data_IF_194172474477
#
_entry.id   IF_194172474477
#
_cell.length_a   1.000
_cell.length_b   1.000
_cell.length_c   1.000
_cell.angle_alpha   90.00
_cell.angle_beta   90.00
_cell.angle_gamma   90.00
#
_symmetry.space_group_name_H-M   'P 1'
#
loop_
_entity.id
_entity.type
_entity.pdbx_description
1 polymer ?
#
# COMPACT_ATOMS: atom_id res chain seq x y z
N UNK A 1 7.46 10.97 -26.36
CA UNK A 1 7.73 12.41 -26.57
C UNK A 1 6.01 13.34 -26.20
N UNK A 2 5.01 12.96 -26.70
CA UNK A 2 4.13 13.73 -26.99
C UNK A 2 3.04 13.51 -25.95
N UNK A 3 3.04 12.41 -24.57
CA UNK A 3 1.94 12.04 -23.55
C UNK A 3 2.42 12.47 -22.10
N UNK A 4 3.58 13.49 -22.34
CA UNK A 4 4.27 14.15 -21.31
C UNK A 4 3.82 15.54 -20.77
N UNK A 5 3.15 15.96 -22.56
CA UNK A 5 2.83 17.44 -23.00
C UNK A 5 1.72 17.90 -22.35
N UNK A 6 0.73 16.43 -23.05
CA UNK A 6 -0.39 16.94 -21.97
C UNK A 6 -0.95 16.83 -20.90
N UNK A 7 -0.09 16.65 -19.90
CA UNK A 7 0.09 16.49 -18.41
C UNK A 7 0.68 18.15 -18.16
N UNK A 8 1.43 18.85 -18.87
CA UNK A 8 1.84 20.06 -18.71
C UNK A 8 0.81 21.16 -19.19
N UNK A 9 -0.52 20.94 -19.91
CA UNK A 9 -1.63 22.12 -20.41
C UNK A 9 -2.29 22.12 -19.54
N UNK A 10 -2.77 21.46 -18.50
CA UNK A 10 -4.38 20.85 -17.29
C UNK A 10 -3.96 22.29 -16.15
N UNK A 11 -2.75 22.81 -16.15
CA UNK A 11 -2.33 23.49 -15.32
C UNK A 11 -2.39 25.67 -14.85
N UNK A 12 -3.12 25.49 -15.66
CA UNK A 12 -3.28 27.41 -16.22
C UNK A 12 -4.45 27.65 -15.60
N UNK A 13 -5.02 27.77 -14.43
CA UNK A 13 -6.62 28.78 -14.44
C UNK A 13 -6.62 28.70 -12.86
N UNK A 14 -6.88 29.57 -12.14
CA UNK A 14 -7.51 29.90 -11.24
C UNK A 14 -6.73 30.54 -9.59
N UNK A 15 -7.48 32.01 -9.91
CA UNK A 15 -6.82 32.37 -8.56
C UNK A 15 -8.59 32.26 -7.08
N UNK A 16 -8.28 31.69 -5.81
CA UNK A 16 -8.86 32.08 -4.74
C UNK A 16 -8.80 31.59 -3.87
N UNK A 17 -8.17 31.55 -2.73
CA UNK A 17 -8.55 31.67 -1.34
C UNK A 17 -8.96 30.57 -0.80
N UNK A 18 -8.46 29.48 0.07
CA UNK A 18 -9.35 29.64 1.46
C UNK A 18 -8.03 29.21 2.54
N UNK A 19 -8.28 29.81 3.96
CA UNK A 19 -6.98 30.17 4.43
C UNK A 19 -6.56 28.71 5.53
N UNK A 20 -5.49 27.90 4.90
CA UNK A 20 -5.03 27.12 5.66
C UNK A 20 -3.34 27.71 5.83
N UNK A 21 -2.60 27.37 6.70
CA UNK A 21 -1.14 27.76 7.19
C UNK A 21 -0.16 27.18 5.91
N UNK A 22 -0.45 27.51 4.73
CA UNK A 22 0.03 27.42 3.58
C UNK A 22 0.58 28.79 2.96
N UNK A 23 1.76 28.67 2.60
CA UNK A 23 2.38 29.44 1.94
C UNK A 23 2.53 29.83 0.74
N UNK A 24 1.37 30.79 -0.53
CA UNK A 24 0.81 30.65 -1.11
C UNK A 24 1.67 30.96 -2.35
N UNK A 25 2.55 30.06 -2.58
CA UNK A 25 4.04 29.87 -3.11
C UNK A 25 4.04 29.32 -4.41
N UNK A 26 3.22 28.68 -5.00
CA UNK A 26 2.92 27.78 -6.16
C UNK A 26 3.43 28.13 -6.68
N UNK A 27 2.96 28.84 -7.60
CA UNK A 27 3.63 29.73 -8.81
C UNK A 27 4.73 30.55 -8.84
N UNK A 28 5.75 30.76 -7.46
CA UNK A 28 6.84 31.39 -7.30
C UNK A 28 7.93 30.44 -7.54
N UNK A 29 9.07 31.24 -7.83
CA UNK A 29 10.47 30.42 -8.15
C UNK A 29 10.34 29.30 -7.74
N UNK A 30 10.48 29.56 -6.26
CA UNK A 30 10.20 28.47 -4.73
C UNK A 30 9.48 27.21 -5.32
N UNK A 31 7.90 27.43 -5.28
CA UNK A 31 7.10 26.52 -5.73
C UNK A 31 7.34 25.66 -7.15
N UNK A 32 7.49 26.40 -8.35
CA UNK A 32 7.38 25.87 -9.29
C UNK A 32 8.78 24.78 -9.15
N UNK A 33 9.96 25.84 -8.72
CA UNK A 33 11.39 24.70 -8.25
C UNK A 33 11.09 23.62 -7.24
N UNK A 34 10.30 23.22 -6.70
CA UNK A 34 9.63 22.10 -5.52
C UNK A 34 9.31 21.32 -6.11
N UNK A 35 7.75 21.37 -7.56
CA UNK A 35 7.13 20.79 -8.34
C UNK A 35 8.40 20.42 -9.38
N UNK A 36 9.18 20.92 -9.90
CA UNK A 36 10.34 20.32 -10.42
C UNK A 36 11.22 19.25 -10.20
N UNK A 37 11.23 19.81 -8.48
CA UNK A 37 12.23 18.59 -8.09
C UNK A 37 11.18 17.28 -7.69
N UNK A 38 9.91 17.15 -7.09
CA UNK A 38 9.61 16.24 -7.03
C UNK A 38 8.99 15.45 -8.33
N UNK A 39 8.90 16.11 -9.71
CA UNK A 39 8.62 15.30 -10.57
C UNK A 39 10.11 14.58 -11.01
N UNK A 40 10.77 15.11 -11.05
CA UNK A 40 12.36 14.02 -11.57
C UNK A 40 12.52 13.18 -10.32
N UNK A 41 12.67 13.78 -9.28
CA UNK A 41 12.36 12.56 -8.19
C UNK A 41 11.67 10.91 -8.48
N UNK A 42 10.53 11.89 -9.22
CA UNK A 42 9.82 10.65 -9.05
C UNK A 42 9.82 9.69 -10.41
N UNK A 43 10.46 10.44 -11.14
CA UNK A 43 11.00 9.88 -12.43
C UNK A 43 11.74 8.68 -12.55
N UNK A 44 12.19 8.79 -11.66
CA UNK A 44 13.70 8.02 -10.64
C UNK A 44 13.01 7.15 -10.05
N UNK A 45 11.95 7.59 -8.72
CA UNK A 45 11.32 6.41 -8.39
C UNK A 45 10.60 5.12 -9.36
N UNK A 46 9.76 6.12 -10.48
CA UNK A 46 9.00 4.85 -11.52
C UNK A 46 9.88 4.30 -12.25
N UNK A 47 11.58 4.95 -12.17
CA UNK A 47 12.12 4.12 -13.43
C UNK A 47 13.36 3.18 -12.57
N UNK A 48 12.44 2.77 -11.30
CA UNK A 48 13.76 2.10 -10.39
C UNK A 48 14.35 0.53 -11.26
N UNK A 49 13.78 -0.16 -11.98
CA UNK A 49 13.83 -0.99 -12.91
C UNK A 49 14.76 -0.81 -13.94
N UNK A 50 14.39 0.19 -14.80
CA UNK A 50 15.28 0.63 -15.89
C UNK A 50 16.66 1.42 -15.13
N UNK A 51 17.37 1.75 -14.11
CA UNK A 51 18.23 2.00 -13.28
C UNK A 51 18.65 1.53 -12.48
N UNK A 52 18.06 0.78 -12.01
CA UNK A 52 18.51 -0.30 -10.67
C UNK A 52 18.83 0.32 -9.92
N UNK A 53 18.11 2.09 -9.55
CA UNK A 53 18.17 2.35 -8.48
C UNK A 53 17.03 2.38 -7.27
N UNK A 54 16.89 1.92 -6.28
CA UNK A 54 15.89 1.45 -5.08
C UNK A 54 15.31 2.93 -4.67
N UNK A 55 13.86 2.80 -4.81
CA UNK A 55 13.19 3.77 -4.88
C UNK A 55 13.33 4.69 -3.85
N UNK A 56 14.12 4.29 -2.70
CA UNK A 56 13.95 4.84 -1.34
C UNK A 56 14.68 6.41 -1.57
N UNK A 57 16.11 5.79 -2.33
CA UNK A 57 17.02 6.89 -2.63
C UNK A 57 16.36 8.19 -2.82
N UNK A 58 15.88 8.52 -4.13
CA UNK A 58 15.22 9.67 -4.89
C UNK A 58 14.16 10.06 -4.10
N UNK A 59 13.61 9.18 -3.45
CA UNK A 59 12.28 9.78 -2.67
C UNK A 59 13.10 10.27 -1.32
N UNK A 60 13.75 9.85 -0.55
CA UNK A 60 14.40 10.67 0.75
C UNK A 60 15.25 11.94 0.19
N UNK A 61 16.17 12.06 -0.77
CA UNK A 61 16.57 12.91 -1.34
C UNK A 61 15.48 14.32 -1.90
N UNK A 62 14.41 13.95 -2.23
CA UNK A 62 13.60 15.08 -2.72
C UNK A 62 12.08 15.59 -1.56
N UNK A 63 12.45 14.67 -0.73
CA UNK A 63 11.63 14.77 0.47
C UNK A 63 12.12 15.77 1.37
N UNK A 64 13.71 15.50 1.62
CA UNK A 64 14.83 16.34 2.68
C UNK A 64 15.44 17.23 2.09
N UNK A 65 15.97 17.36 0.95
CA UNK A 65 16.16 18.71 -0.36
C UNK A 65 15.12 19.64 -0.36
N UNK A 66 13.79 19.15 -0.42
CA UNK A 66 12.51 20.43 -0.88
C UNK A 66 12.42 21.30 0.72
N UNK A 67 12.29 20.54 1.59
CA UNK A 67 12.11 21.19 2.92
C UNK A 67 13.60 22.45 3.44
N UNK A 68 14.77 21.97 3.15
CA UNK A 68 15.98 22.21 2.83
C UNK A 68 16.25 23.84 2.43
N UNK A 69 15.33 23.76 1.00
CA UNK A 69 15.50 24.83 0.31
C UNK A 69 14.16 25.78 0.27
N UNK A 70 13.00 25.10 0.81
CA UNK A 70 11.69 26.31 1.70
C UNK A 70 12.78 26.60 2.91
N UNK A 71 13.33 26.10 3.77
CA UNK A 71 14.12 27.10 5.04
C UNK A 71 15.05 27.76 4.11
N UNK A 72 16.30 27.66 3.60
CA UNK A 72 17.12 29.16 3.77
C UNK A 72 16.04 29.80 2.68
N UNK A 73 15.06 29.31 1.79
CA UNK A 73 14.38 30.62 0.94
C UNK A 73 13.71 31.45 1.77
N UNK A 74 12.79 31.04 3.14
CA UNK A 74 12.12 31.86 3.98
C UNK A 74 13.17 32.49 4.73
N UNK A 75 14.52 31.94 5.35
CA UNK A 75 15.52 32.97 5.70
C UNK A 75 16.19 34.05 4.74
N UNK A 76 16.32 33.73 3.57
CA UNK A 76 16.53 34.46 2.99
C UNK A 76 15.75 35.90 2.47
N UNK A 77 14.68 35.63 2.32
CA UNK A 77 13.14 36.79 2.31
C UNK A 77 12.64 37.10 4.16
N UNK A 78 13.26 36.83 4.84
CA UNK A 78 12.93 37.12 5.85
C UNK A 78 11.18 36.68 6.65
N UNK A 79 10.80 35.65 6.06
CA UNK A 79 9.87 35.05 6.05
C UNK A 79 9.69 34.43 7.69
N UNK A 80 8.41 34.17 8.24
CA UNK A 80 8.45 33.77 9.54
C UNK A 80 8.61 31.89 9.64
N UNK A 81 9.86 31.41 10.19
CA UNK A 81 10.41 30.09 9.97
C UNK A 81 9.18 29.44 11.09
N UNK A 82 9.04 29.92 11.84
CA UNK A 82 7.57 29.28 13.14
C UNK A 82 6.61 28.58 12.11
N UNK A 83 6.17 29.15 11.39
CA UNK A 83 5.37 28.46 10.06
C UNK A 83 5.78 27.16 9.58
N UNK A 84 7.13 27.21 9.28
CA UNK A 84 7.58 25.72 8.70
C UNK A 84 7.93 25.05 10.15
N UNK A 85 8.21 25.66 11.25
CA UNK A 85 8.76 24.69 12.14
C UNK A 85 7.47 23.86 12.54
N UNK A 86 6.25 24.36 12.83
CA UNK A 86 4.95 23.61 12.83
C UNK A 86 4.78 22.84 12.02
N UNK A 87 4.83 23.64 10.90
CA UNK A 87 4.12 22.62 9.67
C UNK A 87 5.14 21.01 9.78
N UNK A 88 6.34 21.06 9.57
CA UNK A 88 7.20 20.22 9.53
C UNK A 88 7.33 19.16 10.73
N UNK A 89 6.94 19.62 11.75
CA UNK A 89 6.44 19.46 13.54
C UNK A 89 5.48 18.38 13.23
N UNK A 90 4.38 18.82 12.31
CA UNK A 90 2.77 17.74 12.66
C UNK A 90 2.92 17.10 11.10
N UNK A 91 4.06 17.27 10.76
CA UNK A 91 4.83 16.24 9.07
C UNK A 91 4.97 14.93 10.09
N UNK A 92 6.15 15.41 10.94
CA UNK A 92 7.06 14.08 11.32
C UNK A 92 6.18 13.43 12.46
N UNK A 93 5.19 14.12 13.05
CA UNK A 93 4.01 13.22 13.70
C UNK A 93 3.30 12.51 12.85
N UNK A 94 2.87 12.68 11.83
CA UNK A 94 2.14 11.86 11.10
C UNK A 94 2.86 10.69 10.61
N UNK A 95 4.14 11.56 10.37
CA UNK A 95 4.91 9.77 9.39
C UNK A 95 5.46 9.07 10.44
N UNK A 96 5.87 9.51 11.71
CA UNK A 96 6.50 8.65 12.72
C UNK A 96 5.38 7.80 13.30
N UNK A 97 3.45 8.05 13.07
CA UNK A 97 2.58 7.34 14.35
C UNK A 97 1.98 6.16 12.65
N UNK A 98 2.47 6.66 11.00
CA UNK A 98 3.02 5.35 10.36
C UNK A 98 4.08 4.27 10.53
N UNK A 99 4.95 5.32 10.81
CA UNK A 99 6.35 4.23 10.95
C UNK A 99 6.12 3.09 11.99
N UNK A 100 5.96 3.76 13.11
CA UNK A 100 6.01 3.18 14.16
C UNK A 100 4.30 1.89 14.73
N UNK A 101 3.68 2.15 13.74
CA UNK A 101 2.32 1.02 13.24
C UNK A 101 3.23 0.17 12.53
N UNK A 102 3.61 0.84 10.96
CA UNK A 102 4.55 -0.32 10.31
C UNK A 102 5.69 -1.38 11.02
N UNK A 103 6.42 -0.67 11.78
CA UNK A 103 7.65 -1.31 12.41
C UNK A 103 6.56 -2.50 13.04
N UNK A 104 5.80 -2.33 14.37
CA UNK A 104 5.16 -3.47 15.04
C UNK A 104 4.52 -4.43 13.49
N UNK A 105 4.15 -3.82 13.17
CA UNK A 105 3.36 -4.81 11.83
C UNK A 105 4.26 -6.17 11.16
N UNK A 106 5.38 -5.27 10.54
CA UNK A 106 6.11 -6.01 9.87
C UNK A 106 7.16 -6.99 10.94
N UNK A 107 7.02 -6.45 12.59
CA UNK A 107 7.94 -7.69 13.54
C UNK A 107 6.94 -8.97 13.19
N UNK A 108 5.45 -8.25 13.33
CA UNK A 108 4.41 -9.47 13.65
C UNK A 108 4.96 -10.67 12.52
N UNK A 109 4.63 -10.08 11.43
CA UNK A 109 4.90 -10.76 10.05
C UNK A 109 6.21 -11.60 10.27
N UNK A 110 7.28 -10.92 10.20
CA UNK A 110 8.53 -11.73 10.50
C UNK A 110 8.49 -12.70 11.71
N UNK A 111 8.09 -12.58 12.79
CA UNK A 111 7.74 -13.58 13.39
C UNK A 111 6.69 -14.63 13.04
N UNK A 112 6.43 -14.32 12.40
CA UNK A 112 5.00 -15.62 11.74
C UNK A 112 5.79 -16.56 10.38
N UNK A 113 6.77 -15.60 9.64
CA UNK A 113 7.76 -16.10 8.51
C UNK A 113 8.71 -17.40 9.22
N UNK A 114 8.97 -16.75 10.55
CA UNK A 114 10.38 -17.43 11.47
C UNK A 114 9.59 -18.53 11.85
N UNK A 115 8.44 -18.11 12.20
CA UNK A 115 7.48 -19.41 13.21
C UNK A 115 7.16 -20.93 11.85
N UNK A 116 7.69 -20.71 10.07
CA UNK A 116 7.00 -21.43 9.69
C UNK A 116 5.22 -20.80 9.54
N UNK A 117 4.82 -19.99 9.52
CA UNK A 117 3.02 -20.36 9.39
C UNK A 117 2.76 -20.23 7.65
N UNK A 118 3.53 -19.22 7.18
CA UNK A 118 3.80 -19.44 5.41
C UNK A 118 3.88 -20.51 4.88
N UNK A 119 5.34 -21.11 5.04
CA UNK A 119 5.68 -21.90 4.64
C UNK A 119 4.83 -23.73 4.86
N UNK A 120 4.32 -23.34 5.98
CA UNK A 120 2.65 -24.40 6.32
C UNK A 120 2.34 -24.35 5.48
N UNK A 121 1.43 -22.83 5.23
CA UNK A 121 0.37 -22.79 4.19
C UNK A 121 0.99 -23.13 3.04
N UNK A 122 1.75 -22.84 2.63
CA UNK A 122 2.91 -22.79 1.13
C UNK A 122 2.48 -24.99 0.82
N UNK A 123 3.23 -25.63 2.32
CA UNK A 123 3.31 -27.14 2.05
C UNK A 123 1.79 -27.66 1.62
N UNK A 124 0.45 -27.32 2.39
CA UNK A 124 -0.62 -27.88 2.08
C UNK A 124 -1.40 -27.15 1.15
N UNK A 125 -1.00 -26.36 0.43
CA UNK A 125 -1.63 -26.02 -1.10
C UNK A 125 -0.49 -26.91 -1.94
N UNK A 126 0.94 -27.43 -2.03
CA UNK A 126 1.29 -27.64 -2.85
C UNK A 126 1.31 -28.95 -2.71
N UNK A 127 1.01 -29.50 -1.54
CA UNK A 127 1.00 -31.41 -1.46
C UNK A 127 -0.01 -31.88 -1.89
N UNK A 128 -0.94 -31.25 -2.18
CA UNK A 128 -2.81 -32.08 -2.33
C UNK A 128 -2.73 -31.78 -4.21
N UNK A 129 -2.01 -31.50 -5.11
CA UNK A 129 -1.67 -31.67 -5.94
C UNK A 129 -2.96 -31.73 -7.30
N UNK A 130 -3.16 -29.95 -7.04
CA UNK A 130 -4.05 -29.25 -7.69
C UNK A 130 -3.44 -28.88 -8.84
N UNK A 131 -4.36 -28.33 -10.20
CA UNK A 131 -4.35 -28.53 -11.13
C UNK A 131 -3.62 -27.08 -11.24
N UNK A 132 -3.05 -26.24 -12.31
CA UNK A 132 -2.56 -24.81 -12.24
C UNK A 132 -3.90 -23.77 -11.95
N UNK A 133 -5.11 -23.94 -12.57
CA UNK A 133 -5.70 -23.64 -12.15
C UNK A 133 -6.66 -23.08 -10.97
N UNK A 134 -6.90 -24.12 -10.37
CA UNK A 134 -6.84 -24.70 -8.91
C UNK A 134 -5.98 -23.42 -7.66
N UNK A 135 -5.08 -23.86 -8.48
CA UNK A 135 -4.02 -23.37 -7.56
C UNK A 135 -3.87 -21.49 -8.04
N UNK A 136 -3.87 -21.60 -9.13
CA UNK A 136 -4.44 -20.06 -8.98
C UNK A 136 -5.44 -19.10 -8.55
N UNK A 137 -6.63 -19.77 -8.65
CA UNK A 137 -7.41 -19.76 -7.48
C UNK A 137 -7.72 -19.51 -6.23
N UNK A 138 -6.50 -20.37 -5.61
CA UNK A 138 -6.52 -20.80 -3.87
C UNK A 138 -5.64 -19.76 -4.03
N UNK A 139 -4.85 -19.21 -4.64
CA UNK A 139 -3.69 -18.57 -4.03
C UNK A 139 -4.35 -16.57 -4.15
N UNK A 140 -5.26 -16.62 -4.94
CA UNK A 140 -5.96 -15.20 -5.17
C UNK A 140 -6.96 -14.98 -3.69
N UNK A 141 -7.49 -16.45 -3.42
CA UNK A 141 -8.50 -16.14 -2.40
C UNK A 141 -7.62 -15.48 -1.38
N UNK A 142 -6.77 -16.44 -1.09
CA UNK A 142 -5.88 -16.61 0.38
C UNK A 142 -5.18 -15.28 -0.10
N UNK A 143 -4.77 -14.40 -1.24
CA UNK A 143 -4.54 -13.27 -1.35
C UNK A 143 -5.34 -11.91 -0.90
N UNK A 144 -6.50 -12.20 -1.16
CA UNK A 144 -7.76 -11.45 -0.61
C UNK A 144 -8.26 -11.12 0.80
N UNK A 145 -8.19 -12.46 0.91
CA UNK A 145 -8.41 -12.61 2.12
C UNK A 145 -7.11 -12.35 3.22
N UNK A 146 -6.03 -12.67 3.03
CA UNK A 146 -4.44 -12.52 4.05
C UNK A 146 -4.24 -10.95 4.00
N UNK A 147 -4.20 -10.06 2.82
CA UNK A 147 -4.26 -8.71 2.59
C UNK A 147 -4.58 -8.11 3.90
N UNK A 148 -6.39 -8.04 4.07
CA UNK A 148 -6.52 -7.36 5.35
C UNK A 148 -6.04 -7.41 6.95
N UNK A 149 -4.82 -7.94 6.75
CA UNK A 149 -4.19 -8.43 8.11
C UNK A 149 -2.83 -8.49 7.77
N UNK A 150 -2.35 -8.69 6.82
CA UNK A 150 -0.81 -8.88 6.48
C UNK A 150 -0.14 -8.25 5.16
N UNK A 151 -0.85 -6.54 5.22
CA UNK A 151 -0.13 -5.77 4.12
C UNK A 151 -0.51 -6.55 2.76
N UNK A 152 -0.51 -5.60 1.83
CA UNK A 152 -0.53 -6.14 0.52
C UNK A 152 0.79 -6.02 0.27
N UNK A 153 1.72 -5.92 0.41
CA UNK A 153 2.94 -6.18 -0.52
C UNK A 153 3.32 -7.17 0.56
N UNK A 154 3.42 -7.52 1.69
CA UNK A 154 3.73 -8.61 2.22
C UNK A 154 2.86 -10.08 1.87
N UNK A 155 1.64 -10.05 1.62
CA UNK A 155 1.41 -11.10 1.21
C UNK A 155 1.22 -11.44 -0.20
N UNK A 156 1.52 -10.25 -0.83
CA UNK A 156 1.81 -10.57 -2.42
C UNK A 156 3.61 -11.17 -2.77
N UNK A 157 4.06 -10.85 -1.59
CA UNK A 157 5.71 -11.74 -1.62
C UNK A 157 5.29 -13.03 -1.78
N UNK A 158 4.81 -13.27 -0.35
CA UNK A 158 4.86 -14.66 0.50
C UNK A 158 4.28 -15.35 -0.78
N UNK A 159 2.63 -14.64 -1.41
CA UNK A 159 1.71 -15.90 -2.01
C UNK A 159 2.57 -15.56 -3.48
N UNK A 160 3.30 -15.14 -3.72
CA UNK A 160 4.23 -15.16 -5.62
C UNK A 160 5.41 -16.16 -5.24
N UNK A 161 6.00 -16.39 -4.00
CA UNK A 161 6.92 -17.37 -3.72
C UNK A 161 6.37 -18.68 -3.99
N UNK A 162 4.75 -19.13 -3.45
CA UNK A 162 4.21 -20.27 -3.65
C UNK A 162 4.34 -20.29 -4.55
N UNK A 163 3.95 -19.71 -5.66
CA UNK A 163 3.66 -19.63 -7.43
C UNK A 163 4.80 -20.49 -8.07
N UNK A 164 6.10 -19.36 -7.66
CA UNK A 164 7.61 -19.56 -7.87
C UNK A 164 8.07 -21.35 -7.51
N UNK A 165 7.45 -21.89 -6.58
CA UNK A 165 7.64 -23.40 -5.52
C UNK A 165 6.88 -24.21 -6.74
N UNK A 166 5.87 -23.82 -6.94
CA UNK A 166 5.05 -25.09 -8.23
C UNK A 166 5.66 -25.17 -9.25
N UNK A 167 5.94 -24.08 -9.80
CA UNK A 167 6.92 -24.33 -11.55
C UNK A 167 7.25 -23.02 -11.75
N UNK A 168 8.69 -22.97 -11.46
CA UNK A 168 9.67 -21.59 -12.20
C UNK A 168 9.12 -21.62 -13.68
N UNK A 169 8.85 -22.55 -14.27
CA UNK A 169 9.65 -22.28 -15.88
C UNK A 169 7.85 -22.00 -17.12
N UNK A 170 6.85 -22.19 -16.35
CA UNK A 170 5.45 -22.40 -16.70
C UNK A 170 5.15 -20.78 -16.72
N UNK A 171 5.02 -19.95 -17.52
CA UNK A 171 4.91 -18.44 -18.01
C UNK A 171 3.59 -18.78 -17.94
N UNK A 172 2.86 -19.20 -18.74
CA UNK A 172 1.31 -19.34 -18.60
C UNK A 172 0.17 -19.73 -17.44
N UNK A 173 1.38 -19.72 -16.28
CA UNK A 173 0.25 -20.19 -15.25
C UNK A 173 0.84 -18.61 -13.86
N UNK A 174 2.58 -18.59 -14.13
CA UNK A 174 3.23 -17.94 -13.29
C UNK A 174 2.39 -16.26 -13.51
N UNK A 175 2.45 -15.82 -15.25
CA UNK A 175 2.13 -14.11 -15.51
C UNK A 175 0.77 -14.03 -14.88
N UNK A 176 0.15 -14.60 -15.33
CA UNK A 176 -1.45 -14.48 -14.72
C UNK A 176 -1.69 -15.01 -13.38
N UNK A 177 -0.90 -15.72 -13.24
CA UNK A 177 -1.30 -16.00 -11.64
C UNK A 177 -0.32 -14.71 -10.24
N UNK A 178 0.76 -14.23 -10.74
CA UNK A 178 1.61 -12.91 -10.15
C UNK A 178 0.46 -12.05 -10.09
N UNK A 179 -0.31 -11.74 -11.86
CA UNK A 179 -1.60 -10.66 -11.65
C UNK A 179 -2.48 -10.87 -10.41
N UNK A 180 -3.17 -12.57 -10.74
CA UNK A 180 -4.14 -12.26 -9.83
C UNK A 180 -4.21 -11.94 -8.26
N UNK A 181 -2.66 -12.36 -7.93
CA UNK A 181 -1.76 -12.04 -6.53
C UNK A 181 -2.04 -10.65 -6.42
N UNK A 182 -1.60 -9.67 -7.22
CA UNK A 182 -1.20 -8.42 -6.93
C UNK A 182 -2.55 -7.80 -6.82
N UNK A 183 -3.53 -8.35 -7.61
CA UNK A 183 -4.91 -7.49 -7.85
C UNK A 183 -5.76 -7.79 -6.15
N UNK A 184 -5.55 -9.28 -6.28
CA UNK A 184 -6.30 -9.66 -4.82
C UNK A 184 -5.69 -8.89 -3.59
N UNK A 185 -4.22 -9.40 -3.77
CA UNK A 185 -3.72 -8.35 -2.47
C UNK A 185 -3.98 -6.58 -2.31
N UNK A 186 -4.38 -6.06 -2.95
CA UNK A 186 -3.91 -4.80 -3.48
C UNK A 186 -6.49 -4.28 -3.03
N UNK A 187 -6.78 -5.56 -4.12
CA UNK A 187 -8.44 -5.06 -3.54
C UNK A 187 -8.99 -5.86 -1.93
N UNK A 188 -8.18 -6.88 -1.69
CA UNK A 188 -8.33 -7.48 0.02
C UNK A 188 -7.61 -6.04 0.95
N UNK A 189 -6.64 -5.47 0.23
CA UNK A 189 -6.08 -4.41 1.67
C UNK A 189 -7.19 -3.23 1.46
N UNK A 190 -7.91 -3.23 0.01
CA UNK A 190 -8.95 -1.89 0.51
C UNK A 190 -9.80 -1.82 1.06
N UNK A 191 -10.65 -2.88 1.90
CA UNK A 191 -11.36 -3.31 2.91
C UNK A 191 -11.50 -3.57 4.12
N UNK A 192 -9.66 -3.20 4.49
CA UNK A 192 -9.42 -3.13 5.96
C UNK A 192 -8.59 -1.86 6.44
N UNK A 193 -8.42 -1.31 7.45
CA UNK A 193 -7.47 -0.03 7.43
C UNK A 193 -5.76 -0.85 7.64
N UNK A 194 -5.48 -2.01 7.61
CA UNK A 194 -4.11 -3.02 8.28
C UNK A 194 -3.97 -3.44 6.90
N UNK A 195 -4.58 -3.42 5.35
CA UNK A 195 -4.71 -4.18 4.11
C UNK A 195 -3.92 -3.55 3.58
N UNK A 196 -3.10 -2.39 3.70
CA UNK A 196 -2.71 -1.14 3.08
C UNK A 196 -2.50 0.13 3.52
N UNK A 197 -1.29 0.37 3.57
CA UNK A 197 -1.10 2.08 4.19
C UNK A 197 -1.80 3.08 3.44
N UNK A 198 -2.16 3.01 2.43
CA UNK A 198 -3.54 4.02 2.19
C UNK A 198 -4.88 3.88 3.15
N UNK A 199 -5.47 2.39 3.38
CA UNK A 199 -6.34 2.16 4.27
C UNK A 199 -5.84 2.90 5.35
N UNK A 200 -4.81 3.06 5.97
CA UNK A 200 -4.49 3.05 7.31
C UNK A 200 -4.42 4.89 7.33
N UNK A 201 -3.77 5.50 6.19
CA UNK A 201 -3.76 7.00 6.28
C UNK A 201 -4.93 7.50 6.60
N UNK A 202 -6.31 7.07 5.57
CA UNK A 202 -7.78 7.59 5.76
C UNK A 202 -8.01 7.07 7.14
N UNK A 203 -8.07 6.07 8.07
CA UNK A 203 -8.38 5.21 8.67
C UNK A 203 -7.74 6.59 10.45
N UNK A 204 -6.41 6.69 10.15
CA UNK A 204 -5.56 7.55 11.27
C UNK A 204 -5.83 9.35 11.04
N UNK A 205 -6.12 8.93 9.82
CA UNK A 205 -6.96 11.06 9.52
C UNK A 205 -8.52 11.02 10.16
N UNK A 206 -9.15 9.77 10.60
CA UNK A 206 -10.10 9.95 11.26
C UNK A 206 -11.11 10.40 9.98
N UNK A 207 -10.89 10.16 8.32
CA UNK A 207 -11.91 10.12 7.51
C UNK A 207 -12.78 9.11 7.17
N UNK A 208 -12.86 7.94 7.95
CA UNK A 208 -13.48 7.03 7.75
C UNK A 208 -13.05 5.86 9.24
N UNK A 209 -14.24 5.22 9.32
CA UNK A 209 -14.22 4.60 11.12
C UNK A 209 -13.72 3.62 10.50
N UNK A 210 -13.11 2.56 11.47
CA UNK A 210 -12.70 0.42 11.14
C UNK A 210 -13.93 0.03 10.36
N UNK A 211 -14.95 0.47 10.93
CA UNK A 211 -15.74 -0.99 10.14
C UNK A 211 -16.86 -0.19 8.86
N UNK A 212 -16.41 0.92 8.98
CA UNK A 212 -17.13 1.49 7.69
C UNK A 212 -15.83 1.03 6.48
N UNK A 213 -14.38 0.82 6.65
CA UNK A 213 -14.09 -0.11 5.60
C UNK A 213 -14.46 -1.41 5.21
N UNK A 214 -15.41 -1.84 5.98
CA UNK A 214 -15.70 -3.85 5.81
C UNK A 214 -16.94 -3.25 4.69
N UNK A 215 -17.64 -2.25 4.55
CA UNK A 215 -18.58 -1.54 3.38
C UNK A 215 -18.23 -1.74 2.24
N UNK A 216 -16.85 -1.70 2.25
CA UNK A 216 -16.14 -1.97 0.65
C UNK A 216 -15.88 -3.29 0.25
N UNK A 217 -15.60 -4.27 1.40
CA UNK A 217 -15.92 -5.80 1.26
C UNK A 217 -16.70 -6.14 -0.64
N UNK A 218 -18.19 -5.59 -0.61
CA UNK A 218 -18.58 -6.06 -1.66
C UNK A 218 -17.83 -5.71 -2.84
N UNK A 219 -17.48 -4.52 -2.78
CA UNK A 219 -16.72 -3.00 -4.25
C UNK A 219 -15.63 -4.37 -4.91
N UNK A 220 -14.61 -4.78 -3.44
CA UNK A 220 -13.40 -5.25 -3.78
C UNK A 220 -13.64 -6.36 -4.20
N UNK A 221 -14.58 -7.11 -3.42
CA UNK A 221 -14.63 -8.74 -3.83
C UNK A 221 -14.95 -8.97 -4.92
N UNK A 222 -15.84 -8.17 -5.70
CA UNK A 222 -16.65 -8.47 -6.93
C UNK A 222 -15.82 -8.27 -8.04
N UNK A 223 -15.07 -6.67 -8.02
CA UNK A 223 -14.11 -6.16 -8.76
C UNK A 223 -12.91 -7.62 -8.88
N UNK A 224 -12.32 -7.83 -8.16
CA UNK A 224 -11.48 -8.27 -8.07
C UNK A 224 -12.02 -10.11 -8.43
N UNK A 225 -13.11 -10.68 -7.88
CA UNK A 225 -13.64 -11.58 -8.61
C UNK A 225 -13.72 -11.84 -9.94
N UNK A 226 -14.15 -10.84 -10.98
CA UNK A 226 -14.05 -10.61 -11.94
C UNK A 226 -12.93 -10.86 -12.48
N UNK A 227 -12.03 -9.81 -12.67
CA UNK A 227 -10.80 -10.14 -13.45
C UNK A 227 -9.95 -11.79 -12.56
N UNK A 228 -10.50 -11.70 -11.66
CA UNK A 228 -9.71 -13.57 -12.07
C UNK A 228 -10.34 -13.92 -12.66
N UNK A 229 -11.77 -14.26 -12.87
CA UNK A 229 -12.43 -14.60 -13.20
C UNK A 229 -11.92 -15.01 -15.22
N UNK A 230 -11.94 -13.53 -15.73
CA UNK A 230 -11.31 -13.24 -16.84
C UNK A 230 -9.32 -13.58 -17.10
N UNK A 231 -8.90 -13.60 -16.14
CA UNK A 231 -7.83 -14.25 -16.19
C UNK A 231 -7.04 -15.71 -16.19
N UNK A 232 -8.77 -16.69 -15.29
CA UNK A 232 -8.30 -17.95 -15.21
C UNK A 232 -8.42 -18.70 -16.70
N UNK A 233 -8.97 -17.93 -17.56
CA UNK A 233 -9.31 -18.20 -19.34
C UNK A 233 -7.58 -18.33 -19.87
N UNK A 234 -6.60 -17.67 -19.67
CA UNK A 234 -5.58 -18.00 -19.96
C UNK A 234 -4.69 -18.83 -18.92
N UNK A 235 -5.30 -19.76 -17.77
CA UNK A 235 -4.32 -20.52 -17.00
C UNK A 235 -4.48 -21.96 -17.19
N UNK A 236 -4.03 -22.79 -17.73
CA UNK A 236 -3.61 -24.31 -18.30
C UNK A 236 -4.56 -24.95 -16.96
N UNK A 237 -5.66 -26.04 -17.37
CA UNK A 237 -6.19 -26.37 -16.04
C UNK A 237 -5.59 -28.41 -16.41
N UNK A 238 -4.24 -27.90 -16.24
CA UNK A 238 -3.32 -29.33 -16.38
C UNK A 238 -2.82 -29.45 -14.98
N UNK A 239 -2.14 -30.71 -14.04
CA UNK A 239 -1.35 -31.00 -13.19
C UNK A 239 -0.04 -30.69 -13.21
N UNK A 240 0.08 -29.80 -12.39
CA UNK A 240 1.81 -29.65 -12.64
C UNK A 240 2.48 -31.02 -12.71
N UNK A 241 3.85 -30.91 -13.35
CA UNK A 241 4.83 -32.11 -13.45
C UNK A 241 5.64 -32.16 -12.23
N UNK A 242 4.75 -32.41 -10.69
CA UNK A 242 5.60 -32.25 -9.84
C UNK A 242 5.96 -33.39 -8.77
N UNK A 243 7.13 -33.80 -8.72
CA UNK A 243 7.81 -35.08 -8.12
C UNK A 243 7.37 -34.50 -6.29
N UNK A 244 6.77 -35.18 -6.11
CA UNK A 244 5.70 -35.11 -4.33
C UNK A 244 7.05 -35.46 -3.63
N UNK A 245 7.90 -36.34 -3.84
CA UNK A 245 8.79 -36.93 -3.17
C UNK A 245 10.03 -35.68 -2.78
N UNK A 246 10.00 -34.84 -2.98
CA UNK A 246 11.26 -33.20 -2.67
C UNK A 246 10.40 -32.35 -2.06
N UNK A 247 9.28 -32.91 -1.37
CA UNK A 247 8.30 -31.82 -0.29
C UNK A 247 8.78 -32.55 1.11
N UNK A 248 9.39 -31.48 1.75
CA UNK A 248 9.88 -31.62 3.29
C UNK A 248 8.45 -31.26 3.67
N UNK A 249 7.87 -32.04 4.81
CA UNK A 249 6.79 -31.50 5.28
C UNK A 249 6.98 -30.26 6.35
N UNK A 250 6.27 -29.80 6.15
CA UNK A 250 6.65 -28.38 7.27
C UNK A 250 5.57 -28.23 8.04
N UNK A 251 5.62 -28.12 9.33
CA UNK A 251 4.54 -27.62 10.32
C UNK A 251 5.06 -26.12 11.01
N UNK A 252 3.78 -25.89 11.51
CA UNK A 252 4.00 -24.76 12.70
C UNK A 252 4.95 -24.84 13.42
N UNK A 253 5.77 -24.00 13.65
CA UNK A 253 7.41 -24.67 14.74
C UNK A 253 6.16 -23.58 16.30
N UNK A 254 6.69 -24.82 17.29
CA UNK A 254 6.47 -24.30 18.82
C UNK A 254 6.50 -22.96 18.93
N UNK A 255 5.33 -22.15 19.38
CA UNK A 255 5.32 -20.79 19.64
C UNK A 255 4.11 -19.79 18.93
N UNK A 256 4.41 -20.61 17.68
CA UNK A 256 3.46 -19.82 16.46
C UNK A 256 2.00 -19.80 16.04
N UNK A 257 1.45 -21.03 16.74
CA UNK A 257 0.09 -20.83 16.84
C UNK A 257 -0.22 -19.28 17.97
N UNK A 258 0.66 -19.37 18.73
CA UNK A 258 0.66 -17.91 20.12
C UNK A 258 0.54 -16.76 19.57
N UNK A 259 1.75 -16.65 18.35
CA UNK A 259 2.34 -15.56 17.52
C UNK A 259 0.99 -14.88 16.66
N UNK A 260 -0.10 -16.03 16.07
CA UNK A 260 -1.21 -16.20 15.53
C UNK A 260 -2.01 -15.33 16.47
N UNK A 261 -2.74 -15.68 17.16
CA UNK A 261 -3.16 -14.93 18.55
C UNK A 261 -2.98 -13.32 19.05
N UNK A 262 -1.77 -13.21 19.33
CA UNK A 262 -1.37 -11.93 19.64
C UNK A 262 -1.22 -11.17 18.39
N UNK A 263 -1.17 -11.76 17.19
CA UNK A 263 -0.86 -10.39 15.80
C UNK A 263 -2.66 -9.85 16.21
N UNK A 264 -3.50 -11.16 15.82
CA UNK A 264 -4.89 -10.55 15.99
C UNK A 264 -5.34 -9.78 17.06
N UNK A 265 -5.15 -10.33 18.49
CA UNK A 265 -5.13 -9.66 19.65
C UNK A 265 -4.52 -8.05 19.43
N UNK A 266 -3.37 -7.97 18.62
CA UNK A 266 -2.95 -6.79 18.80
C UNK A 266 -3.35 -5.70 17.93
N UNK A 267 -4.48 -6.28 16.50
CA UNK A 267 -5.04 -5.61 15.86
C UNK A 267 -6.22 -5.02 16.79
N UNK A 268 -7.01 -6.13 17.22
CA UNK A 268 -8.21 -5.58 18.05
C UNK A 268 -7.35 -4.41 19.43
N UNK A 269 -6.26 -4.72 19.87
CA UNK A 269 -6.00 -3.22 20.64
C UNK A 269 -5.83 -2.10 20.01
N UNK A 270 -5.21 -2.28 18.66
CA UNK A 270 -5.26 -0.50 17.94
C UNK A 270 -6.32 -0.40 17.33
N UNK A 271 -7.17 -1.14 17.42
CA UNK A 271 -8.66 -0.59 16.72
C UNK A 271 -9.44 -0.01 18.20
N UNK A 272 -9.64 -0.55 19.25
CA UNK A 272 -9.93 -0.33 20.56
C UNK A 272 -9.20 1.14 20.93
N UNK A 273 -8.61 1.16 20.75
CA UNK A 273 -7.52 2.02 21.56
C UNK A 273 -7.19 3.72 20.76
N UNK A 274 -7.11 3.37 18.94
CA UNK A 274 -7.93 4.42 18.28
C UNK A 274 -9.37 4.53 18.39
N UNK A 275 -10.04 3.87 18.38
CA UNK A 275 -11.43 4.28 18.08
C UNK A 275 -12.23 4.59 19.87
N UNK A 276 -11.93 4.42 20.85
CA UNK A 276 -12.61 4.39 22.20
C UNK A 276 -11.80 5.47 23.07
N UNK A 277 -10.23 5.12 23.06
CA UNK A 277 -9.59 5.76 23.62
C UNK A 277 -9.11 7.30 23.05
N UNK A 278 -9.14 7.34 21.90
CA UNK A 278 -9.10 8.73 21.19
C UNK A 278 -7.30 8.90 20.76
N UNK A 279 -6.22 7.94 21.17
CA UNK A 279 -5.21 7.58 21.10
C UNK A 279 -5.07 7.11 19.48
N UNK A 280 -3.73 7.58 19.40
CA UNK A 280 -3.11 6.92 17.74
C UNK A 280 -2.99 5.46 17.84
N UNK A 281 -3.13 4.38 16.55
CA UNK A 281 -3.32 3.25 16.45
C UNK A 281 -2.04 2.74 16.63
N UNK A 282 -0.99 3.65 16.28
CA UNK A 282 0.41 3.19 16.68
C UNK A 282 0.68 2.36 18.49
N UNK A 283 0.18 2.85 19.49
CA UNK A 283 0.34 2.55 20.50
C UNK A 283 -0.30 1.27 20.72
N UNK A 284 -1.47 0.62 20.33
CA UNK A 284 -2.02 -0.38 20.22
C UNK A 284 -1.38 -1.54 19.77
N UNK A 285 -0.50 -0.96 18.89
CA UNK A 285 0.63 -2.11 17.67
C UNK A 285 1.85 -2.05 18.76
N UNK A 286 2.20 -1.00 19.29
CA UNK A 286 3.71 -1.01 20.11
C UNK A 286 3.16 -1.87 21.52
N UNK A 287 2.09 -1.92 21.94
CA UNK A 287 1.69 -2.70 23.05
C UNK A 287 1.83 -3.88 22.70
N UNK A 288 0.93 -4.14 21.60
CA UNK A 288 1.30 -6.25 20.99
C UNK A 288 2.51 -6.39 21.25
N UNK A 289 3.03 -5.39 20.31
CA UNK A 289 4.07 -5.91 20.28
C UNK A 289 5.60 -6.14 21.68
N UNK A 290 5.12 -5.05 22.21
CA UNK A 290 5.44 -5.76 23.80
C UNK A 290 5.20 -6.91 24.53
N UNK A 291 4.32 -6.99 23.94
CA UNK A 291 3.31 -7.99 25.01
C UNK A 291 3.81 -9.77 24.12
N UNK A 292 4.12 -9.83 22.73
CA UNK A 292 5.14 -10.19 22.07
C UNK A 292 6.48 -10.54 22.43
N UNK A 293 7.17 -9.78 22.64
CA UNK A 293 8.66 -9.56 23.52
C UNK A 293 8.03 -10.46 24.72
N UNK A 294 7.25 -9.95 25.68
CA UNK A 294 7.55 -10.60 27.22
C UNK A 294 6.50 -12.17 26.48
N UNK A 295 5.88 -12.83 25.36
CA UNK A 295 5.80 -14.04 25.65
C UNK A 295 6.84 -14.81 24.94
N UNK A 296 8.28 -13.94 24.19
CA UNK A 296 9.33 -14.56 23.63
C UNK A 296 10.30 -15.04 25.12
N UNK A 297 10.02 -14.03 26.09
CA UNK A 297 11.09 -13.98 27.00
C UNK A 297 10.61 -15.18 28.03
N UNK A 298 8.84 -15.32 28.56
CA UNK A 298 8.79 -16.43 29.19
C UNK A 298 8.78 -18.06 28.40
N UNK A 299 8.39 -17.81 27.00
CA UNK A 299 8.64 -19.19 26.28
C UNK A 299 10.52 -19.54 26.16
N UNK A 300 11.38 -18.78 26.07
CA UNK A 300 12.58 -19.02 26.06
C UNK A 300 12.75 -19.28 27.46
N UNK A 301 12.80 -18.79 28.49
CA UNK A 301 12.74 -19.10 29.55
C UNK A 301 12.41 -20.53 30.42
N UNK A 302 11.02 -20.93 29.75
CA UNK A 302 9.96 -22.10 29.97
C UNK A 302 11.14 -23.71 29.09
N UNK A 303 11.66 -23.07 27.89
CA UNK A 303 12.42 -23.91 26.91
C UNK A 303 13.86 -24.23 27.22
N UNK A 304 14.18 -23.24 28.16
CA UNK A 304 16.06 -23.15 28.18
C UNK A 304 16.67 -23.17 27.34
N UNK A 305 16.46 -22.16 26.29
CA UNK A 305 17.24 -22.16 25.00
C UNK A 305 16.80 -20.77 24.70
N UNK A 306 17.83 -19.86 24.10
CA UNK A 306 17.10 -18.90 23.66
C UNK A 306 17.26 -18.58 22.18
N UNK A 307 15.88 -19.46 21.37
CA UNK A 307 15.71 -19.37 19.95
C UNK A 307 14.92 -18.56 19.44
N UNK A 308 14.23 -18.02 20.15
CA UNK A 308 13.28 -16.26 19.82
C UNK A 308 13.99 -15.39 20.52
N UNK A 309 14.27 -14.31 18.94
CA UNK A 309 14.70 -13.19 19.77
C UNK A 309 13.81 -11.97 18.98
N UNK A 310 13.37 -11.21 19.31
CA UNK A 310 12.11 -9.68 18.85
C UNK A 310 13.11 -9.27 18.08
N UNK A 311 14.26 -9.05 18.48
CA UNK A 311 15.38 -7.04 18.02
C UNK A 311 15.43 -8.40 17.04
N UNK A 312 16.11 -9.43 16.63
CA UNK A 312 16.21 -10.78 15.27
C UNK A 312 15.03 -10.24 14.12
N UNK A 313 13.87 -10.09 14.87
CA UNK A 313 12.71 -9.98 13.65
C UNK A 313 13.03 -8.63 13.14
N UNK A 314 12.78 -7.61 14.00
CA UNK A 314 12.97 -6.26 14.02
C UNK A 314 14.32 -6.22 12.85
N UNK A 315 15.11 -6.63 12.80
CA UNK A 315 16.36 -6.49 11.75
C UNK A 315 15.98 -7.08 10.40
N UNK A 316 14.61 -7.59 10.13
CA UNK A 316 14.80 -8.36 8.76
C UNK A 316 13.58 -7.24 8.60
N UNK A 317 12.88 -6.67 8.85
CA UNK A 317 11.78 -5.83 8.28
C UNK A 317 12.35 -5.21 7.48
N UNK A 318 12.32 -4.65 6.59
CA UNK A 318 11.89 -3.99 5.23
C UNK A 318 12.21 -2.03 5.20
N UNK A 319 12.83 -1.80 6.19
CA UNK A 319 13.58 -0.58 6.54
C UNK A 319 13.56 0.43 5.57
N UNK A 320 14.28 0.03 4.01
CA UNK A 320 14.53 0.59 3.04
C UNK A 320 12.14 0.78 2.62
N UNK A 321 11.38 0.46 2.73
CA UNK A 321 10.00 0.97 2.85
C UNK A 321 9.85 2.04 3.59
N UNK A 322 9.99 2.06 4.98
CA UNK A 322 9.82 2.55 6.02
C UNK A 322 10.64 4.13 5.56
N UNK A 323 11.69 4.39 5.10
CA UNK A 323 12.73 5.30 4.49
C UNK A 323 11.84 5.69 3.25
N UNK A 324 11.27 5.11 2.41
CA UNK A 324 10.80 5.22 1.14
C UNK A 324 9.45 6.46 1.57
N UNK A 325 8.56 5.51 2.70
CA UNK A 325 7.27 6.79 3.01
C UNK A 325 7.79 7.46 4.08
N UNK A 326 8.91 7.54 4.61
CA UNK A 326 9.37 9.02 5.24
C UNK A 326 9.61 9.91 3.60
N UNK A 327 10.27 9.99 3.36
CA UNK A 327 10.67 10.48 2.03
C UNK A 327 9.67 11.01 1.04
N UNK A 328 9.04 10.15 0.37
CA UNK A 328 7.64 10.26 0.43
C UNK A 328 6.39 11.21 0.82
N UNK A 329 6.12 10.71 1.46
CA UNK A 329 5.15 12.07 2.49
C UNK A 329 6.22 13.18 2.91
N UNK A 330 7.40 13.28 3.06
CA UNK A 330 8.32 14.58 2.96
C UNK A 330 7.43 15.55 1.99
N UNK A 331 8.23 14.45 0.66
CA UNK A 331 7.95 15.52 -0.72
C UNK A 331 6.82 16.12 -0.99
N UNK A 332 5.72 14.86 -0.60
CA UNK A 332 4.34 15.47 -0.45
C UNK A 332 3.84 17.00 0.19
N UNK A 333 4.28 16.72 1.61
CA UNK A 333 4.61 17.46 2.56
C UNK A 333 5.34 19.38 1.90
N UNK A 334 6.21 18.83 1.39
CA UNK A 334 6.73 20.44 0.50
C UNK A 334 6.12 20.43 -0.44
N UNK A 335 5.31 19.46 -1.25
CA UNK A 335 4.01 20.86 -2.22
C UNK A 335 3.10 21.21 -1.80
N UNK A 336 2.49 20.86 -0.48
CA UNK A 336 1.34 21.05 0.15
C UNK A 336 2.20 22.39 1.01
N UNK A 337 3.44 22.69 1.44
CA UNK A 337 3.50 23.89 2.18
C UNK A 337 3.94 25.26 1.20
N UNK A 338 4.44 24.92 -0.30
CA UNK A 338 4.26 25.57 -0.91
C UNK A 338 3.01 26.02 -1.64
N UNK A 339 1.71 25.14 -1.72
CA UNK A 339 0.33 25.59 -1.51
C UNK A 339 0.07 25.45 -2.77
N UNK A 340 0.43 23.88 -3.22
CA UNK A 340 0.46 23.38 -4.52
C UNK A 340 -0.96 22.81 -4.77
N UNK A 341 -1.23 22.10 -3.35
CA UNK A 341 -2.57 20.82 -3.17
C UNK A 341 -3.66 22.18 -3.38
N UNK A 342 -3.94 23.06 -2.48
CA UNK A 342 -4.66 23.82 -2.67
C UNK A 342 -5.55 23.88 -3.94
N UNK A 343 -5.14 23.47 -5.27
CA UNK A 343 -5.12 23.21 -6.62
C UNK A 343 -6.00 22.03 -6.75
N UNK A 344 -5.55 21.16 -6.01
CA UNK A 344 -5.99 19.84 -6.09
C UNK A 344 -7.33 19.57 -4.96
N UNK A 345 -7.55 20.36 -4.53
CA UNK A 345 -9.10 20.45 -3.98
C UNK A 345 -10.17 21.35 -4.57
N UNK A 346 -9.28 22.58 -5.52
CA UNK A 346 -10.06 23.36 -6.47
C UNK A 346 -10.96 22.28 -7.19
N UNK A 347 -10.30 21.08 -7.60
CA UNK A 347 -10.49 20.38 -8.55
C UNK A 347 -11.75 19.65 -8.06
N UNK A 348 -11.73 19.10 -6.63
CA UNK A 348 -12.92 18.00 -6.33
C UNK A 348 -14.09 19.10 -6.66
N UNK A 349 -13.79 20.60 -6.02
CA UNK A 349 -14.82 21.61 -6.12
C UNK A 349 -15.77 21.79 -7.67
N UNK A 350 -14.71 21.94 -8.78
CA UNK A 350 -15.24 22.14 -10.06
C UNK A 350 -15.68 20.39 -10.57
N UNK A 351 -15.05 19.59 -10.29
CA UNK A 351 -15.57 18.13 -11.05
C UNK A 351 -16.58 17.09 -10.02
N UNK A 352 -16.56 17.38 -8.94
CA UNK A 352 -17.11 16.81 -7.79
C UNK A 352 -16.49 15.58 -7.42
N UNK A 353 -16.78 14.99 -6.50
CA UNK A 353 -16.29 13.79 -5.51
C UNK A 353 -15.38 12.57 -6.34
N UNK A 354 -16.67 12.13 -6.64
CA UNK A 354 -16.98 10.98 -7.05
C UNK A 354 -16.08 11.39 -8.56
N UNK A 355 -16.11 12.35 -9.73
CA UNK A 355 -15.45 12.12 -10.81
C UNK A 355 -13.80 11.88 -10.46
N UNK A 356 -13.13 13.19 -9.63
CA UNK A 356 -11.95 12.86 -9.38
C UNK A 356 -11.27 11.67 -8.54
N UNK A 357 -12.27 11.55 -7.44
CA UNK A 357 -12.01 9.73 -7.00
C UNK A 357 -11.57 8.34 -7.69
N UNK A 358 -12.29 8.85 -8.92
CA UNK A 358 -11.88 7.82 -10.05
C UNK A 358 -11.38 7.70 -10.61
N UNK A 359 -10.43 9.54 -11.09
CA UNK A 359 -9.43 9.55 -11.45
C UNK A 359 -8.05 9.59 -10.89
N UNK A 360 -8.47 9.82 -9.85
CA UNK A 360 -7.15 9.20 -8.62
C UNK A 360 -6.97 7.88 -8.86
N UNK A 361 -7.71 7.00 -8.93
CA UNK A 361 -6.99 5.50 -9.27
C UNK A 361 -6.37 5.11 -10.63
N UNK A 362 -6.64 6.10 -11.42
CA UNK A 362 -5.98 6.12 -12.66
C UNK A 362 -4.72 6.72 -12.47
N UNK A 363 -4.11 7.64 -12.15
CA UNK A 363 -3.17 8.64 -11.01
C UNK A 363 -2.33 7.08 -10.49
N UNK A 364 -3.26 6.57 -9.63
CA UNK A 364 -2.30 5.64 -8.52
C UNK A 364 -1.55 4.64 -9.51
N UNK A 365 -2.11 4.03 -10.83
CA UNK A 365 -1.63 3.41 -11.27
C UNK A 365 -0.35 3.68 -11.97
N UNK A 366 -0.11 4.91 -11.98
CA UNK A 366 1.02 5.50 -12.74
C UNK A 366 2.00 5.92 -11.07
N UNK A 367 1.83 6.81 -10.44
CA UNK A 367 2.08 7.12 -9.45
C UNK A 367 1.75 6.27 -8.06
N UNK A 368 2.60 5.68 -7.34
CA UNK A 368 2.33 4.75 -6.31
C UNK A 368 0.67 5.48 -5.60
N UNK A 369 0.21 4.17 -5.10
CA UNK A 369 -0.97 4.55 -4.36
C UNK A 369 -0.38 5.71 -3.22
N UNK A 370 0.63 5.77 -2.14
CA UNK A 370 0.62 5.99 -0.84
C UNK A 370 0.61 7.38 -1.05
N UNK A 371 1.64 8.25 -1.92
CA UNK A 371 2.28 9.45 -2.33
C UNK A 371 0.35 10.14 -2.75
N UNK A 372 0.16 9.74 -3.88
CA UNK A 372 -1.50 9.99 -4.62
C UNK A 372 -2.93 9.96 -3.36
N UNK A 373 -2.34 8.91 -1.93
CA UNK A 373 -3.77 9.29 -1.04
C UNK A 373 -3.01 10.35 -0.06
N UNK A 374 -1.79 10.41 0.22
CA UNK A 374 -1.39 11.76 1.25
C UNK A 374 -1.82 13.05 0.35
N UNK A 375 -1.31 13.53 -1.02
CA UNK A 375 -2.24 14.50 -1.41
C UNK A 375 -3.19 14.78 -1.42
N UNK A 376 -4.23 13.67 -1.38
CA UNK A 376 -5.67 13.64 -1.22
C UNK A 376 -5.75 14.29 0.19
N UNK A 377 -5.15 13.61 1.32
CA UNK A 377 -5.68 13.93 2.49
C UNK A 377 -5.14 14.96 2.81
N UNK A 378 -4.00 15.55 2.27
CA UNK A 378 -3.67 17.17 2.29
C UNK A 378 -4.24 18.45 1.93
N UNK A 379 -4.66 17.83 0.77
CA UNK A 379 -6.10 18.98 -0.23
C UNK A 379 -7.23 18.65 0.88
N UNK A 380 -7.37 17.74 1.58
CA UNK A 380 -8.45 17.67 2.04
C UNK A 380 -9.69 18.24 1.75
N UNK A 381 -10.14 18.24 0.61
CA UNK A 381 -11.58 18.24 -0.04
C UNK A 381 -12.37 18.13 0.71
N UNK A 382 -13.55 19.00 1.18
CA UNK A 382 -14.84 18.45 1.29
C UNK A 382 -15.67 17.40 0.79
N UNK A 383 -15.66 16.46 1.88
CA UNK A 383 -16.29 15.14 1.11
C UNK A 383 -17.03 14.57 2.22
N UNK A 384 -17.89 13.52 1.69
CA UNK A 384 -18.66 12.90 2.61
C UNK A 384 -18.07 11.29 2.82
N UNK A 385 -18.02 10.45 3.75
CA UNK A 385 -17.32 9.27 4.27
C UNK A 385 -17.71 8.02 3.65
N UNK A 386 -18.81 7.81 2.11
CA UNK A 386 -18.21 7.26 0.88
C UNK A 386 -17.81 7.24 -0.03
N UNK A 387 -17.15 8.82 -0.71
CA UNK A 387 -16.27 9.43 -0.82
C UNK A 387 -15.01 9.11 -0.21
N UNK A 388 -14.64 9.01 0.78
CA UNK A 388 -13.58 9.07 0.95
C UNK A 388 -13.23 7.12 1.38
N UNK A 389 -14.27 6.64 1.23
CA UNK A 389 -14.17 5.24 0.93
C UNK A 389 -14.11 4.54 -0.52
N UNK A 390 -14.82 5.80 -1.08
CA UNK A 390 -14.46 5.87 -2.71
C UNK A 390 -12.91 5.73 -3.55
N UNK A 391 -12.36 6.67 -2.88
CA UNK A 391 -10.76 7.30 -3.03
C UNK A 391 -9.91 5.83 -2.75
N UNK A 392 -10.47 5.62 -1.38
CA UNK A 392 -9.45 4.52 -0.91
C UNK A 392 -9.54 2.82 -1.87
N UNK A 393 -10.59 2.48 -2.06
CA UNK A 393 -11.03 1.89 -3.10
C UNK A 393 -10.33 1.77 -4.55
N UNK A 394 -10.15 3.31 -5.00
CA UNK A 394 -10.03 3.62 -6.13
C UNK A 394 -8.28 3.51 -6.28
N UNK A 395 -7.51 4.05 -5.53
CA UNK A 395 -6.41 3.88 -5.02
C UNK A 395 -5.30 2.97 -4.55
N UNK A 396 -6.55 2.01 -3.69
CA UNK A 396 -5.77 0.80 -3.73
C UNK A 396 -5.64 -0.21 -4.70
N UNK A 397 -7.12 -0.47 -5.86
CA UNK A 397 -7.65 -1.45 -6.85
C UNK A 397 -6.81 -0.68 -7.82
N UNK A 398 -6.92 0.82 -8.39
CA UNK A 398 -5.84 1.50 -9.03
C UNK A 398 -4.92 1.16 -9.32
N UNK A 399 -3.96 1.14 -8.38
CA UNK A 399 -2.32 0.95 -8.47
C UNK A 399 -2.00 -0.42 -8.94
N UNK A 400 -3.28 -1.49 -8.86
CA UNK A 400 -3.05 -3.34 -9.67
C UNK A 400 -2.63 -2.77 -10.99
N UNK A 401 -3.39 -1.47 -12.09
CA UNK A 401 -3.69 -1.36 -13.67
C UNK A 401 -2.58 -1.26 -14.03
N UNK A 402 -1.24 -0.80 -13.54
CA UNK A 402 0.11 -1.11 -13.60
C UNK A 402 0.77 -2.10 -12.95
N UNK A 403 2.35 -2.35 -13.04
CA UNK A 403 2.74 -3.28 -12.17
C UNK A 403 3.15 -2.73 -11.40
N UNK A 404 4.04 -1.37 -11.37
CA UNK A 404 4.56 -0.46 -10.63
C UNK A 404 3.38 0.83 -9.99
N UNK A 405 2.23 1.01 -10.15
CA UNK A 405 1.58 1.49 -9.36
C UNK A 405 1.02 0.81 -8.09
N UNK A 406 1.64 0.04 -7.44
CA UNK A 406 1.47 -0.44 -6.04
C UNK A 406 2.90 -1.23 -5.35
N UNK A 407 2.91 -1.01 -4.24
CA UNK A 407 4.23 -1.92 -3.41
C UNK A 407 3.85 -3.45 -3.68
N UNK A 408 2.54 -3.62 -3.79
CA UNK A 408 2.48 -5.29 -3.84
C UNK A 408 2.91 -5.56 -5.67
N UNK A 409 2.60 -4.88 -6.59
CA UNK A 409 3.54 -5.09 -7.66
C UNK A 409 4.89 -5.19 -8.18
N UNK A 410 5.20 -4.01 -7.45
CA UNK A 410 7.02 -3.98 -7.38
C UNK A 410 7.18 -4.99 -7.09
N UNK A 411 7.29 -5.26 -5.74
CA UNK A 411 7.23 -6.19 -4.70
C UNK A 411 7.43 -7.54 -5.51
N UNK A 412 6.28 -7.70 -6.70
CA UNK A 412 6.43 -9.33 -7.22
C UNK A 412 7.18 -9.08 -8.36
N UNK A 413 7.40 -8.09 -9.45
CA UNK A 413 8.42 -8.03 -10.22
C UNK A 413 9.87 -8.08 -9.82
N UNK A 414 10.21 -7.61 -8.66
CA UNK A 414 11.19 -7.69 -7.88
C UNK A 414 11.40 -9.84 -7.71
N UNK A 415 10.44 -10.50 -7.14
CA UNK A 415 10.39 -11.62 -6.93
C UNK A 415 10.81 -12.50 -8.07
N UNK A 416 9.86 -11.83 -9.18
CA UNK A 416 9.57 -12.68 -10.18
C UNK A 416 10.36 -12.13 -11.52
N UNK A 417 12.02 -11.83 -11.08
CA UNK A 417 13.20 -11.04 -12.54
C UNK A 417 12.37 -12.17 -13.56
N UNK A 418 12.64 -11.44 -14.91
CA UNK A 418 12.54 -11.99 -15.76
C UNK A 418 11.17 -12.80 -16.22
N UNK A 419 9.92 -12.90 -15.52
CA UNK A 419 8.91 -13.89 -15.33
C UNK A 419 7.60 -12.46 -15.40
N UNK A 420 8.01 -11.79 -14.24
CA UNK A 420 6.80 -11.06 -14.22
C UNK A 420 6.88 -9.50 -14.59
N UNK A 421 6.72 -9.22 -16.00
CA UNK A 421 7.88 -7.85 -16.34
C UNK A 421 6.55 -6.56 -16.41
N UNK A 422 7.01 -5.59 -16.60
CA UNK A 422 6.00 -4.75 -17.13
C UNK A 422 5.17 -4.88 -18.66
N UNK A 423 5.67 -5.30 -19.18
CA UNK A 423 5.08 -5.83 -20.83
C UNK A 423 4.20 -7.23 -20.55
N UNK A 424 4.63 -7.81 -19.93
CA UNK A 424 3.66 -9.05 -19.19
C UNK A 424 2.30 -8.62 -18.72
N UNK A 425 2.76 -7.97 -17.94
CA UNK A 425 1.53 -7.16 -16.89
C UNK A 425 0.13 -6.20 -18.12
N UNK A 426 1.12 -5.67 -18.83
CA UNK A 426 0.54 -4.67 -19.47
C UNK A 426 -0.79 -5.77 -20.46
N UNK A 427 -0.52 -6.66 -21.11
CA UNK A 427 -1.45 -7.90 -22.02
C UNK A 427 -2.19 -7.95 -21.17
N UNK A 428 -2.26 -8.05 -19.94
CA UNK A 428 -3.04 -8.57 -19.33
C UNK A 428 -3.92 -7.05 -18.38
N UNK A 429 -3.61 -6.23 -18.84
CA UNK A 429 -3.76 -4.82 -17.74
C UNK A 429 -5.36 -4.55 -18.22
N UNK A 430 -6.40 -4.66 -19.22
CA UNK A 430 -7.38 -4.84 -19.55
C UNK A 430 -8.41 -5.71 -19.16
N UNK A 431 -8.22 -6.85 -18.30
CA UNK A 431 -9.16 -7.63 -17.01
C UNK A 431 -9.06 -6.67 -15.99
N UNK A 432 -7.94 -6.02 -15.44
CA UNK A 432 -7.60 -5.37 -13.96
C UNK A 432 -8.49 -3.95 -14.29
N UNK A 433 -8.90 -3.63 -15.68
CA UNK A 433 -9.63 -2.11 -15.69
C UNK A 433 -11.51 -2.70 -15.44
N UNK A 434 -11.34 -3.92 -16.31
CA UNK A 434 -12.75 -4.51 -16.47
C UNK A 434 -13.24 -4.53 -14.61
N UNK A 435 -12.60 -5.50 -13.69
CA UNK A 435 -12.70 -5.26 -12.08
C UNK A 435 -12.74 -3.80 -11.44
N UNK A 436 -11.28 -2.95 -12.01
CA UNK A 436 -11.98 -1.68 -11.29
C UNK A 436 -13.45 -1.27 -11.63
N UNK A 437 -13.45 -1.08 -13.15
CA UNK A 437 -14.87 -0.40 -13.34
C UNK A 437 -15.98 -1.35 -12.54
N UNK A 438 -16.16 -2.15 -12.44
CA UNK A 438 -16.71 -3.37 -11.53
C UNK A 438 -17.17 -2.99 -10.23
N UNK A 439 -15.73 -2.55 -9.74
CA UNK A 439 -15.79 -1.92 -8.34
C UNK A 439 -16.65 -0.64 -7.65
N UNK A 440 -16.35 0.21 -8.98
CA UNK A 440 -17.19 1.66 -9.10
C UNK A 440 -18.50 1.48 -8.90
N UNK A 441 -18.96 0.81 -9.93
CA UNK A 441 -19.90 0.39 -10.31
C UNK A 441 -20.52 -0.06 -8.72
N UNK A 442 -20.20 -1.11 -8.42
CA UNK A 442 -20.93 -1.78 -6.93
C UNK A 442 -20.86 -0.71 -5.78
N UNK A 443 -19.85 -0.29 -5.71
CA UNK A 443 -19.78 0.96 -5.00
C UNK A 443 -21.21 1.77 -5.39
N UNK A 444 -21.13 2.77 -6.19
CA UNK A 444 -21.93 3.32 -6.83
C UNK A 444 -23.68 2.68 -6.45
N UNK A 445 -23.59 1.65 -6.88
CA UNK A 445 -25.22 0.87 -6.67
C UNK A 445 -25.02 0.59 -4.82
N UNK A 446 -24.06 0.56 -4.29
CA UNK A 446 -24.54 0.17 -2.78
C UNK A 446 -24.64 1.56 -2.03
N UNK A 447 -23.64 2.75 -2.12
CA UNK A 447 -23.69 4.15 -1.23
C UNK A 447 -24.72 4.97 -2.13
N UNK A 448 -25.27 4.74 -3.55
CA UNK A 448 -25.33 6.28 -3.87
C UNK A 448 -26.93 6.18 -4.56
N UNK A 449 -27.21 4.50 -4.80
CA UNK A 449 -28.56 4.17 -5.48
C UNK A 449 -29.36 3.27 -3.92
N UNK A 450 -28.26 2.30 -3.12
CA UNK A 450 -29.28 1.89 -2.02
C UNK A 450 -28.92 2.66 -0.50
N UNK A 451 -28.26 3.53 -0.78
CA UNK A 451 -27.94 4.68 0.37
C UNK A 451 -27.49 3.24 1.22
N UNK A 452 -26.53 2.47 1.42
CA UNK A 452 -26.09 1.28 2.32
C UNK A 452 -25.31 1.89 2.96
#
# INVERSE_FOLDING_TARGET
>A
MNKILFLLCFGVSFLLASQTHELNLAFSALGIGILIIFILGYYFIAAEEKYHINKTKPALFIGTFSFIIIGIYMVMNDLDTQILEESVNHLILEIAQIVFFLIAAMTFIEALIERSVFETLKYKLVSKGYTYRKLFWLTGILAFFISPIADNLTTALILSTVLLTIDKDNKEFLIPGAINIVVAANAGGAWSPFGDITTLMVWTAKKATFFEFFALFPASFIGWLLTAYLLSRYVPNIKPNFHKDNLEKVEIKPGGKVFIVLGFLTIALAVFIHSICDLPAMWGMIFGLSLLSLYIYFFNRKQGKKDLNIFHYMTRIEMDTLLFFFGILSAVGALHFVGWLAYASDLYVKFGATSINIGVGFLSAIVDNVPVMSAVLKANPSMDDTQWLLVTLTAGIGGSLISFGSAAGVGVMGKMKGIYTFNAHLKYAWTILVGYIISIIVWYVQFQLLNL
#
